data_IF_634944890406
#
_entry.id   IF_634944890406
#
_cell.length_a   1.000
_cell.length_b   1.000
_cell.length_c   1.000
_cell.angle_alpha   90.00
_cell.angle_beta   90.00
_cell.angle_gamma   90.00
#
_symmetry.space_group_name_H-M   'P 1'
#
loop_
_entity.id
_entity.type
_entity.pdbx_description
1 polymer ?
#
# COMPACT_ATOMS: atom_id res chain seq x y z
N UNK A 1 17.38 -5.46 2.09
CA UNK A 1 18.19 -3.96 2.59
C UNK A 1 17.76 -3.40 3.46
N UNK A 2 18.03 -2.33 4.65
CA UNK A 2 17.87 -1.74 5.49
C UNK A 2 16.42 -1.75 5.70
N UNK A 3 15.56 -1.31 4.98
CA UNK A 3 14.11 -1.69 5.18
C UNK A 3 13.68 -2.75 5.52
N UNK A 4 13.82 -3.80 5.22
CA UNK A 4 13.39 -5.02 5.57
C UNK A 4 13.73 -5.27 7.22
N UNK A 5 14.76 -5.14 7.19
CA UNK A 5 15.72 -4.97 8.57
C UNK A 5 14.42 -3.99 9.72
N UNK A 6 14.54 -2.56 9.38
CA UNK A 6 14.07 -1.78 10.41
C UNK A 6 12.34 -1.89 9.83
N UNK A 7 11.72 -2.91 9.26
CA UNK A 7 10.34 -3.11 9.17
C UNK A 7 10.53 -4.10 10.36
N UNK A 8 10.76 -4.96 10.74
CA UNK A 8 11.17 -6.64 11.16
C UNK A 8 11.22 -5.64 12.47
N UNK A 9 12.30 -4.90 12.76
CA UNK A 9 12.39 -4.46 14.24
C UNK A 9 10.91 -3.26 14.97
N UNK A 10 10.81 -2.78 13.94
CA UNK A 10 9.32 -2.31 14.23
C UNK A 10 7.82 -3.14 14.89
N UNK A 11 7.96 -4.60 13.82
CA UNK A 11 6.77 -5.26 14.19
C UNK A 11 7.40 -6.32 15.12
N UNK A 12 8.62 -6.40 15.64
CA UNK A 12 9.17 -6.71 16.83
C UNK A 12 8.70 -6.37 18.25
N UNK A 13 8.54 -4.34 17.68
CA UNK A 13 8.35 -3.64 19.13
C UNK A 13 6.61 -4.17 19.48
N UNK A 14 6.29 -4.21 18.53
CA UNK A 14 4.46 -3.63 18.38
C UNK A 14 4.24 -5.03 18.77
N UNK A 15 5.04 -5.89 18.84
CA UNK A 15 4.58 -7.80 19.41
C UNK A 15 4.83 -7.77 20.65
N UNK A 16 5.30 -6.96 21.35
CA UNK A 16 5.72 -6.72 22.43
C UNK A 16 5.46 -5.51 23.05
N UNK A 17 4.48 -5.02 22.45
CA UNK A 17 3.28 -3.45 23.44
C UNK A 17 2.35 -4.61 24.16
N UNK A 18 1.91 -4.36 24.98
CA UNK A 18 0.92 -4.76 26.02
C UNK A 18 -0.65 -4.94 25.58
N UNK A 19 -0.41 -3.66 24.68
CA UNK A 19 -1.96 -3.29 23.87
C UNK A 19 -2.20 -3.79 22.70
N UNK A 20 -1.39 -4.70 22.29
CA UNK A 20 -1.21 -5.43 20.92
C UNK A 20 -2.03 -6.99 21.36
N UNK A 21 -2.59 -6.91 20.45
CA UNK A 21 -3.48 -8.46 20.08
C UNK A 21 -3.54 -8.73 18.83
N UNK A 22 -2.88 -9.99 18.65
CA UNK A 22 -2.60 -10.56 16.96
C UNK A 22 -4.09 -10.70 16.21
N UNK A 23 -4.68 -11.15 17.35
CA UNK A 23 -6.47 -11.71 16.67
C UNK A 23 -7.38 -10.36 16.32
N UNK A 24 -7.02 -9.65 17.18
CA UNK A 24 -7.64 -8.19 16.48
C UNK A 24 -6.97 -7.14 15.55
N UNK A 25 -5.88 -7.39 15.26
CA UNK A 25 -4.77 -6.74 14.45
C UNK A 25 -4.38 -7.43 13.11
N UNK A 26 -4.99 -6.46 12.16
CA UNK A 26 -4.52 -6.88 10.57
C UNK A 26 -3.38 -5.69 10.07
N UNK A 27 -2.27 -6.43 10.35
CA UNK A 27 -0.98 -5.84 9.63
C UNK A 27 -1.23 -5.80 8.25
N UNK A 28 -1.27 -4.74 7.44
CA UNK A 28 -1.32 -4.99 5.86
C UNK A 28 0.07 -4.02 5.36
N UNK A 29 0.69 -4.90 4.41
CA UNK A 29 2.26 -4.47 3.77
C UNK A 29 2.15 -4.20 2.32
N UNK A 30 2.48 -2.82 2.38
CA UNK A 30 2.72 -2.18 0.59
C UNK A 30 4.17 -2.48 0.57
N UNK A 31 5.33 -2.53 -0.58
CA UNK A 31 6.51 -2.67 -1.23
C UNK A 31 6.24 -1.44 -1.99
N UNK A 32 6.95 -0.44 -1.26
CA UNK A 32 7.34 1.37 -1.76
C UNK A 32 8.50 1.03 -2.58
N UNK A 33 8.35 1.76 -3.59
CA UNK A 33 9.70 1.73 -4.81
C UNK A 33 10.56 0.70 -5.10
N UNK A 34 9.49 -0.14 -5.59
CA UNK A 34 9.90 -1.32 -6.39
C UNK A 34 10.06 -1.27 -7.80
N UNK A 35 11.52 -2.03 -8.06
CA UNK A 35 11.61 -1.58 -9.96
C UNK A 35 10.62 -3.24 -10.60
N UNK A 36 9.98 -3.85 -9.97
CA UNK A 36 8.59 -4.67 -10.56
C UNK A 36 7.64 -5.08 -9.21
N UNK A 37 6.78 -5.74 -10.08
CA UNK A 37 5.99 -6.39 -9.03
C UNK A 37 6.43 -7.69 -8.41
N UNK A 38 7.09 -8.35 -9.27
CA UNK A 38 7.70 -9.46 -8.37
C UNK A 38 8.50 -9.28 -7.24
N UNK A 39 9.53 -8.30 -7.29
CA UNK A 39 10.20 -8.14 -5.90
C UNK A 39 9.42 -7.27 -5.02
N UNK A 40 8.04 -6.42 -5.35
CA UNK A 40 7.29 -6.33 -3.90
C UNK A 40 7.21 -7.30 -3.22
N UNK A 41 6.52 -9.03 -4.34
CA UNK A 41 6.41 -9.68 -3.71
C UNK A 41 6.82 -10.90 -2.90
N UNK A 42 8.69 -10.54 -3.29
CA UNK A 42 9.14 -11.55 -3.25
C UNK A 42 9.56 -10.53 -1.49
N UNK A 43 9.73 -9.66 -1.61
CA UNK A 43 9.62 -8.58 -0.34
C UNK A 43 9.20 -9.09 0.55
N UNK A 44 7.76 -9.38 0.36
CA UNK A 44 7.00 -9.70 1.14
C UNK A 44 6.50 -10.81 1.72
N UNK A 45 7.23 -11.90 0.44
CA UNK A 45 7.05 -13.82 1.17
C UNK A 45 8.53 -13.57 2.57
N UNK A 46 9.61 -12.84 2.17
CA UNK A 46 10.59 -12.93 3.10
C UNK A 46 10.48 -12.31 4.07
N UNK A 47 10.09 -11.14 4.67
CA UNK A 47 9.54 -10.62 5.91
C UNK A 47 7.98 -10.97 6.18
N UNK A 48 7.42 -11.55 5.77
CA UNK A 48 6.42 -12.21 6.18
C UNK A 48 6.97 -13.69 6.91
N UNK A 49 7.47 -14.39 6.22
CA UNK A 49 8.12 -15.12 6.64
C UNK A 49 8.67 -15.52 7.88
N UNK A 50 9.69 -14.45 7.98
CA UNK A 50 10.62 -14.21 9.30
C UNK A 50 9.63 -13.83 10.40
N UNK A 51 8.74 -13.03 10.12
CA UNK A 51 8.02 -12.21 11.42
C UNK A 51 6.71 -13.80 11.74
N UNK A 52 6.32 -14.59 10.78
CA UNK A 52 5.67 -15.49 11.39
C UNK A 52 6.55 -16.27 12.22
N UNK A 53 7.54 -16.73 11.61
CA UNK A 53 8.39 -17.43 12.60
C UNK A 53 8.52 -17.26 13.89
N UNK A 54 9.29 -15.95 13.68
CA UNK A 54 10.12 -15.66 15.01
C UNK A 54 8.87 -14.55 16.23
N UNK A 55 7.81 -13.88 15.29
CA UNK A 55 6.68 -12.77 15.86
C UNK A 55 5.12 -13.44 16.23
N UNK A 56 5.06 -14.85 15.62
CA UNK A 56 3.61 -15.53 15.37
C UNK A 56 2.62 -14.00 14.72
N UNK A 57 3.71 -13.08 13.81
CA UNK A 57 2.60 -12.44 13.14
C UNK A 57 2.42 -12.73 11.39
N UNK A 58 1.28 -12.41 11.54
CA UNK A 58 0.89 -12.87 9.71
C UNK A 58 0.61 -11.85 9.17
N UNK A 59 1.56 -11.00 8.16
CA UNK A 59 1.10 -9.45 7.60
C UNK A 59 0.68 -10.16 5.66
N UNK A 60 -0.28 -9.32 5.60
CA UNK A 60 -1.47 -9.31 5.06
C UNK A 60 -0.75 -7.93 3.40
N UNK A 61 -0.45 -8.81 2.06
CA UNK A 61 0.17 -7.83 1.11
C UNK A 61 -0.68 -7.17 0.53
N UNK A 62 -1.15 -5.94 0.16
CA UNK A 62 -2.13 -5.50 -0.66
C UNK A 62 -1.48 -4.51 -1.17
N UNK A 63 -0.05 -4.94 -2.18
CA UNK A 63 -0.20 -4.24 -3.44
C UNK A 63 1.45 -3.68 -3.17
N UNK A 64 1.74 -3.19 -4.29
CA UNK A 64 3.32 -2.40 -4.60
C UNK A 64 3.43 -0.81 -4.75
N UNK A 65 3.89 0.15 -5.10
CA UNK A 65 4.32 0.70 -5.81
C UNK A 65 5.12 1.44 -6.26
N UNK A 66 5.10 0.88 -7.44
CA UNK A 66 6.47 1.21 -8.04
C UNK A 66 7.58 2.35 -8.35
N UNK A 67 8.61 2.92 -8.80
CA UNK A 67 9.76 3.90 -8.77
C UNK A 67 9.25 4.87 -10.08
N UNK A 68 8.74 5.84 -9.36
CA UNK A 68 8.28 6.58 -10.28
C UNK A 68 8.69 7.74 -10.29
N UNK A 69 9.50 8.40 -10.98
CA UNK A 69 9.91 10.13 -11.18
C UNK A 69 8.91 11.14 -10.88
N UNK A 70 7.50 11.06 -11.05
CA UNK A 70 6.49 11.88 -10.89
C UNK A 70 6.17 12.51 -9.60
N UNK A 71 6.28 10.79 -8.63
CA UNK A 71 6.66 10.96 -7.37
C UNK A 71 7.45 11.87 -6.86
N UNK A 72 8.46 11.89 -7.14
CA UNK A 72 9.86 13.13 -7.11
C UNK A 72 9.00 14.69 -7.04
N UNK A 73 8.80 14.61 -8.40
CA UNK A 73 8.06 15.96 -8.53
C UNK A 73 7.21 16.68 -7.91
N UNK A 74 6.13 15.93 -7.50
CA UNK A 74 4.95 15.98 -6.72
C UNK A 74 5.83 16.55 -5.50
N UNK A 75 6.43 16.07 -4.60
CA UNK A 75 7.27 16.17 -3.57
C UNK A 75 7.41 17.52 -3.54
N UNK A 76 8.67 17.88 -4.80
CA UNK A 76 9.09 19.06 -4.53
C UNK A 76 8.34 20.36 -4.66
N UNK A 77 6.98 19.87 -4.92
CA UNK A 77 5.94 20.63 -5.39
C UNK A 77 4.77 21.14 -4.18
N UNK A 78 5.19 19.96 -3.35
CA UNK A 78 4.48 19.93 -1.86
C UNK A 78 3.05 19.69 -2.08
N UNK A 79 2.82 18.66 -3.50
CA UNK A 79 1.68 17.93 -3.88
C UNK A 79 1.36 16.43 -3.81
N UNK A 80 0.44 15.83 -3.56
CA UNK A 80 0.29 14.47 -3.93
C UNK A 80 0.37 14.35 -5.18
N UNK A 81 1.33 13.39 -5.76
CA UNK A 81 0.97 12.80 -6.77
C UNK A 81 0.04 12.25 -7.69
N UNK A 82 -1.03 11.69 -6.52
CA UNK A 82 -2.41 11.06 -7.37
C UNK A 82 -2.80 12.21 -7.80
N UNK A 83 -2.76 13.76 -7.44
CA UNK A 83 -3.57 15.13 -7.41
C UNK A 83 -2.85 15.90 -9.01
N UNK A 84 -1.36 15.48 -8.74
CA UNK A 84 -0.46 16.28 -9.95
C UNK A 84 -0.82 15.34 -11.36
N UNK A 85 -0.43 14.20 -10.98
CA UNK A 85 -0.17 12.85 -12.23
C UNK A 85 -0.79 12.53 -11.78
N UNK A 86 -2.27 11.95 -11.96
CA UNK A 86 -3.02 11.22 -11.60
C UNK A 86 -3.10 9.55 -12.83
N UNK A 87 -2.52 9.68 -13.66
CA UNK A 87 -2.54 9.23 -14.64
C UNK A 87 -0.90 8.24 -14.81
N UNK A 88 -0.40 8.57 -13.60
CA UNK A 88 1.24 7.84 -13.58
C UNK A 88 0.78 6.41 -13.26
N UNK A 89 2.09 5.97 -12.93
CA UNK A 89 2.48 4.38 -12.52
C UNK A 89 1.75 4.68 -10.90
N UNK A 90 2.94 5.32 -10.10
CA UNK A 90 2.39 5.04 -8.69
C UNK A 90 1.79 5.79 -8.57
N UNK A 91 0.42 6.50 -9.13
CA UNK A 91 -0.69 7.37 -8.40
C UNK A 91 -1.57 6.11 -8.82
N UNK A 92 -1.56 5.07 -10.45
CA UNK A 92 -2.64 4.37 -10.37
C UNK A 92 -2.32 3.29 -9.29
N UNK A 93 -1.21 2.59 -8.34
CA UNK A 93 -0.80 1.73 -7.54
C UNK A 93 -1.69 2.50 -6.10
N UNK A 94 -1.23 3.34 -6.02
CA UNK A 94 -2.06 4.02 -4.57
C UNK A 94 -3.50 4.15 -5.08
N UNK A 95 -4.09 4.58 -5.94
CA UNK A 95 -5.32 4.19 -6.00
C UNK A 95 -6.01 2.30 -6.04
N UNK A 96 -5.21 1.71 -6.37
CA UNK A 96 -5.56 0.22 -6.47
C UNK A 96 -5.39 -0.39 -4.84
N UNK A 97 -4.19 0.09 -3.89
CA UNK A 97 -3.88 -0.07 -2.68
C UNK A 97 -5.00 0.38 -1.87
N UNK A 98 -5.71 1.72 -2.29
CA UNK A 98 -6.83 2.39 -1.72
C UNK A 98 -8.14 1.25 -1.56
N UNK A 99 -8.22 1.14 -3.25
CA UNK A 99 -9.37 0.17 -3.19
C UNK A 99 -9.52 -1.24 -2.59
N UNK A 100 -7.99 -1.54 -2.36
CA UNK A 100 -7.69 -3.07 -1.92
C UNK A 100 -8.26 -2.44 -0.05
N UNK A 101 -7.63 -1.55 0.62
CA UNK A 101 -8.14 -0.96 1.64
C UNK A 101 -9.75 -0.97 2.03
N UNK A 102 -10.18 -0.37 1.21
CA UNK A 102 -11.74 0.01 1.36
C UNK A 102 -12.87 -0.98 0.94
N UNK A 103 -12.13 -2.04 0.66
CA UNK A 103 -12.53 -3.62 0.13
C UNK A 103 -13.50 -3.51 -1.28
N UNK A 104 -13.57 -4.79 -2.06
CA UNK A 104 -13.10 -4.69 -3.38
C UNK A 104 -14.64 -4.61 -4.18
N UNK A 105 -15.89 -3.67 -3.63
CA UNK A 105 -16.34 -3.29 -4.10
C UNK A 105 -16.17 -1.89 -4.97
N UNK A 106 -14.81 -1.56 -5.22
CA UNK A 106 -14.65 -0.47 -6.44
C UNK A 106 -13.81 -1.07 -7.34
N UNK A 107 -13.92 -1.24 -7.93
CA UNK A 107 -13.37 -2.00 -9.47
C UNK A 107 -13.00 -0.14 -9.93
N UNK A 108 -11.76 -0.27 -10.01
CA UNK A 108 -11.00 0.91 -10.19
C UNK A 108 -10.95 0.57 -12.09
N UNK A 109 -11.56 0.84 -13.03
CA UNK A 109 -11.37 0.49 -14.26
C UNK A 109 -9.50 1.37 -14.72
N UNK A 110 -9.27 0.36 -15.15
CA UNK A 110 -7.54 0.68 -16.01
C UNK A 110 -7.63 2.00 -16.38
N UNK A 111 -8.51 2.41 -17.20
CA UNK A 111 -7.98 3.33 -18.13
C UNK A 111 -9.24 4.68 -17.89
N UNK A 112 -8.52 5.97 -18.27
CA UNK A 112 -9.34 7.11 -18.24
C UNK A 112 -10.71 7.09 -17.50
N UNK A 113 -10.54 7.06 -15.83
CA UNK A 113 -11.32 7.83 -15.15
C UNK A 113 -10.79 9.38 -13.99
N UNK A 114 -10.75 10.84 -14.64
CA UNK A 114 -10.68 11.77 -14.03
C UNK A 114 -11.23 11.54 -12.41
N UNK A 115 -10.55 12.06 -11.35
CA UNK A 115 -10.85 12.43 -10.30
C UNK A 115 -12.21 12.67 -9.58
N UNK A 116 -12.83 13.29 -10.64
CA UNK A 116 -14.51 13.52 -11.01
C UNK A 116 -15.64 12.98 -11.33
N UNK A 117 -15.08 11.63 -12.40
CA UNK A 117 -15.92 10.94 -12.76
C UNK A 117 -15.89 9.80 -10.84
N UNK A 118 -14.58 9.52 -10.46
CA UNK A 118 -14.85 8.60 -9.12
C UNK A 118 -15.41 9.42 -7.93
N UNK A 119 -15.19 10.78 -7.65
CA UNK A 119 -16.17 11.19 -6.80
C UNK A 119 -17.69 11.04 -6.68
N UNK A 120 -18.22 11.41 -8.41
CA UNK A 120 -19.64 11.46 -9.10
C UNK A 120 -20.42 10.04 -8.61
N UNK A 121 -19.53 8.96 -8.87
CA UNK A 121 -20.08 7.64 -8.60
C UNK A 121 -20.17 6.90 -7.41
N UNK A 122 -19.29 7.49 -6.29
CA UNK A 122 -19.16 7.19 -5.03
C UNK A 122 -20.21 7.64 -3.81
N UNK A 123 -20.86 9.07 -4.70
CA UNK A 123 -21.96 9.95 -4.21
C UNK A 123 -23.28 9.68 -4.89
N UNK A 124 -23.11 9.35 -6.33
CA UNK A 124 -24.93 9.13 -6.49
C UNK A 124 -25.10 7.65 -6.00
N UNK A 125 -24.15 6.64 -5.28
CA UNK A 125 -24.71 5.43 -4.72
C UNK A 125 -25.37 5.70 -3.05
N UNK A 126 -25.28 7.00 -2.48
CA UNK A 126 -26.43 7.51 -1.26
C UNK A 126 -27.50 8.13 -1.46
N UNK A 127 -27.54 7.97 -2.40
CA UNK A 127 -29.21 8.18 -2.76
C UNK A 127 -30.07 6.90 -3.04
#
# INVERSE_FOLDING_TARGET
PTSVSDSYALLKALSMNEGYNKEECSIKMVANRVESESEGRNLYEKLNAVVTKFLGIKLSYIGSVPQDSNVRKAVMKQKPVTIMYPSSSAARHFKNIAAELLGNDITVPAHRMGIRSYFKNVFSRKM
#
